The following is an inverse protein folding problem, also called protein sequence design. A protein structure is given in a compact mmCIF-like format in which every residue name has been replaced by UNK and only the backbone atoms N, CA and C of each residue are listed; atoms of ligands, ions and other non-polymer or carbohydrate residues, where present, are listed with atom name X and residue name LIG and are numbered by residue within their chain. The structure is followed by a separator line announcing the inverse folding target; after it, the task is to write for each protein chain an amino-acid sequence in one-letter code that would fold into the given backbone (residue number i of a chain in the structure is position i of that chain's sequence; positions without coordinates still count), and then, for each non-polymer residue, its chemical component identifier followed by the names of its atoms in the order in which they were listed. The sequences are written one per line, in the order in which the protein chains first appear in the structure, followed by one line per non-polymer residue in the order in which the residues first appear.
data_IF_811588778374
#
_entry.id   IF_811588778374
#
_cell.length_a   1.000
_cell.length_b   1.000
_cell.length_c   1.000
_cell.angle_alpha   90.00
_cell.angle_beta   90.00
_cell.angle_gamma   90.00
#
_symmetry.space_group_name_H-M   'P 1'
#
loop_
_entity.id
_entity.type
_entity.pdbx_description
1 polymer ?
#
# COMPACT_ATOMS: atom_id res chain seq x y z
N UNK A 1 15.24 -3.08 -21.04
CA UNK A 1 16.45 -3.92 -20.56
C UNK A 1 15.65 -4.67 -19.62
N UNK A 2 15.73 -6.08 -19.23
CA UNK A 2 15.54 -6.74 -17.80
C UNK A 2 16.58 -7.85 -17.91
N UNK A 3 17.26 -7.28 -16.82
CA UNK A 3 18.08 -8.44 -16.49
C UNK A 3 18.35 -8.55 -15.02
N UNK A 4 17.95 -10.20 -13.82
CA UNK A 4 18.46 -10.84 -13.50
C UNK A 4 19.88 -11.00 -12.86
N UNK A 5 20.38 -10.31 -11.82
CA UNK A 5 21.63 -10.85 -10.92
C UNK A 5 21.43 -10.89 -9.66
N UNK A 6 22.30 -12.32 -9.17
CA UNK A 6 22.69 -12.54 -7.88
C UNK A 6 23.89 -11.82 -7.28
N UNK A 7 23.58 -10.99 -6.31
CA UNK A 7 24.94 -10.58 -5.87
C UNK A 7 24.65 -10.23 -4.18
N UNK A 8 25.92 -10.24 -3.25
CA UNK A 8 25.84 -9.58 -2.53
C UNK A 8 24.91 -8.16 -2.15
N UNK A 9 24.78 -7.99 -0.64
CA UNK A 9 23.74 -6.97 -0.39
C UNK A 9 24.64 -5.60 -0.79
N UNK A 10 24.11 -4.20 -1.58
CA UNK A 10 24.99 -3.25 -0.99
C UNK A 10 24.57 -2.13 -0.21
N UNK A 11 25.41 -1.42 0.33
CA UNK A 11 25.22 -0.30 1.49
C UNK A 11 23.74 0.40 1.63
N UNK A 12 23.36 0.59 0.51
CA UNK A 12 21.71 1.00 0.46
C UNK A 12 20.61 0.46 0.56
N UNK A 13 20.85 -0.96 -0.05
CA UNK A 13 19.84 -1.49 0.84
C UNK A 13 20.11 -2.31 2.15
N UNK A 14 21.18 -2.45 2.73
CA UNK A 14 21.77 -2.18 4.57
C UNK A 14 20.95 -1.67 4.80
N UNK A 15 20.90 -0.35 4.74
CA UNK A 15 20.57 0.81 5.33
C UNK A 15 19.65 0.63 5.73
N UNK A 16 18.45 0.35 3.86
CA UNK A 16 17.34 0.07 4.60
C UNK A 16 16.45 -0.72 4.89
N UNK A 17 17.19 -1.83 4.97
CA UNK A 17 16.84 -3.06 5.82
C UNK A 17 17.04 -2.94 7.79
N UNK A 18 18.14 -2.61 7.85
CA UNK A 18 18.23 -1.77 8.76
C UNK A 18 17.43 -0.77 9.52
N UNK A 19 16.96 0.20 8.76
CA UNK A 19 15.85 0.92 8.99
C UNK A 19 14.26 0.34 9.12
N UNK A 20 13.93 -1.00 8.38
CA UNK A 20 12.88 -1.57 9.11
C UNK A 20 12.96 -2.44 9.70
N UNK A 21 13.88 -2.86 10.32
CA UNK A 21 14.32 -3.52 11.75
C UNK A 21 13.94 -2.77 12.41
N UNK A 22 14.48 -1.45 12.59
CA UNK A 22 15.07 -0.57 13.80
C UNK A 22 13.36 -0.18 13.99
N UNK A 23 12.36 0.40 13.04
CA UNK A 23 11.37 1.21 12.88
C UNK A 23 10.41 -0.35 12.20
N UNK A 24 9.80 -1.51 12.92
CA UNK A 24 9.04 -2.25 12.60
C UNK A 24 7.40 -1.39 12.69
N UNK A 25 6.75 -2.09 11.70
CA UNK A 25 5.53 -1.20 11.55
C UNK A 25 5.15 -0.46 12.34
N UNK A 26 4.23 0.81 12.65
CA UNK A 26 3.90 1.89 13.22
C UNK A 26 3.08 1.02 14.53
N UNK A 27 3.42 0.65 15.59
CA UNK A 27 2.62 -0.06 16.77
C UNK A 27 1.43 1.41 17.02
N UNK A 28 0.45 0.78 16.71
CA UNK A 28 -0.44 1.33 16.97
C UNK A 28 -0.85 1.92 18.39
N UNK A 29 -0.32 2.69 19.11
CA UNK A 29 -0.63 3.02 20.68
C UNK A 29 -1.49 2.79 21.04
N UNK A 30 -1.48 1.84 21.88
CA UNK A 30 -2.59 1.44 22.83
C UNK A 30 -3.03 2.91 23.65
N UNK A 31 -2.16 3.45 24.12
CA UNK A 31 -2.88 5.18 24.53
C UNK A 31 -3.41 6.19 23.91
N UNK A 32 -3.35 5.96 22.60
CA UNK A 32 -4.14 7.11 22.17
C UNK A 32 -5.34 6.48 21.30
N UNK A 33 -5.32 4.99 21.19
CA UNK A 33 -6.53 4.09 21.07
C UNK A 33 -7.76 4.08 22.40
N UNK A 34 -7.00 3.83 23.79
CA UNK A 34 -7.69 3.95 24.98
C UNK A 34 -8.49 5.62 25.05
N UNK A 35 -7.60 6.14 24.71
CA UNK A 35 -7.93 7.85 24.91
C UNK A 35 -8.92 8.25 24.33
N UNK A 36 -9.00 8.16 22.71
CA UNK A 36 -9.80 8.02 21.70
C UNK A 36 -11.69 7.07 22.68
N UNK A 37 -11.39 6.08 23.08
CA UNK A 37 -12.49 5.38 23.33
C UNK A 37 -13.02 5.78 24.66
N UNK A 38 -12.52 6.21 25.47
CA UNK A 38 -12.88 7.00 26.73
C UNK A 38 -13.45 8.03 26.34
N UNK A 39 -12.64 9.04 25.61
CA UNK A 39 -13.80 9.86 24.76
C UNK A 39 -15.31 10.05 24.15
N UNK A 40 -15.20 9.26 23.19
CA UNK A 40 -16.71 8.94 23.51
C UNK A 40 -17.15 8.12 24.25
N UNK A 41 -16.74 7.09 25.33
CA UNK A 41 -17.57 6.60 25.99
C UNK A 41 -17.90 7.30 27.20
N UNK A 42 -17.72 8.10 27.83
CA UNK A 42 -17.43 8.86 28.54
C UNK A 42 -18.25 10.51 28.14
N UNK A 43 -18.26 11.08 26.89
CA UNK A 43 -18.85 11.91 26.63
C UNK A 43 -20.38 11.34 25.69
N UNK A 44 -20.58 9.65 25.57
CA UNK A 44 -21.82 8.87 25.34
C UNK A 44 -22.51 9.48 26.61
N UNK A 45 -21.92 8.72 27.73
CA UNK A 45 -22.41 8.41 28.97
C UNK A 45 -22.51 10.22 29.37
N UNK A 46 -21.65 10.70 29.41
CA UNK A 46 -22.79 12.11 29.70
C UNK A 46 -23.61 12.51 29.13
N UNK A 47 -23.20 12.36 28.30
CA UNK A 47 -24.50 12.96 27.36
C UNK A 47 -26.26 12.40 27.45
N UNK A 48 -25.94 10.87 27.91
CA UNK A 48 -27.20 10.20 28.29
C UNK A 48 -27.52 10.60 29.80
N UNK A 49 -26.63 11.01 30.47
CA UNK A 49 -27.08 11.22 31.84
C UNK A 49 -27.76 12.67 31.66
N UNK A 50 -27.45 13.43 31.26
CA UNK A 50 -27.77 14.79 31.06
C UNK A 50 -29.14 14.28 30.41
N UNK A 51 -29.92 13.58 29.55
CA UNK A 51 -30.58 13.66 28.53
C UNK A 51 -31.30 13.12 29.65
N UNK A 52 -31.07 11.68 30.54
CA UNK A 52 -31.38 11.02 31.05
C UNK A 52 -32.48 11.68 32.29
N UNK A 53 -31.89 12.89 32.48
CA UNK A 53 -32.38 14.04 33.66
C UNK A 53 -33.67 14.75 33.64
N UNK A 54 -33.96 14.98 32.49
CA UNK A 54 -35.41 15.61 31.67
C UNK A 54 -36.58 14.81 32.21
N UNK A 55 -36.75 15.08 33.33
CA UNK A 55 -38.35 14.41 34.09
C UNK A 55 -39.03 14.05 33.01
N UNK A 56 -39.44 12.96 32.98
CA UNK A 56 -40.83 12.35 31.67
C UNK A 56 -42.14 12.92 32.27
N UNK A 57 -42.07 13.40 33.69
CA UNK A 57 -43.17 14.02 33.84
C UNK A 57 -44.06 15.32 32.46
N UNK A 58 -43.08 16.09 32.11
CA UNK A 58 -43.28 16.98 31.39
C UNK A 58 -43.52 16.75 29.80
N UNK A 59 -42.86 15.76 29.51
CA UNK A 59 -42.97 15.11 27.98
C UNK A 59 -43.85 14.01 27.61
N UNK A 60 -45.07 14.16 27.05
CA UNK A 60 -46.29 13.94 26.93
C UNK A 60 -45.49 12.42 26.50
N UNK A 61 -46.23 11.11 26.61
CA UNK A 61 -45.63 9.12 26.15
C UNK A 61 -44.70 9.33 25.09
N UNK A 62 -45.50 9.69 23.86
CA UNK A 62 -44.52 9.60 22.94
C UNK A 62 -42.95 10.46 22.11
N UNK A 63 -43.12 11.62 23.24
CA UNK A 63 -42.02 12.46 22.98
C UNK A 63 -41.13 11.70 24.25
N UNK A 64 -41.33 11.12 25.39
CA UNK A 64 -40.17 10.20 26.04
C UNK A 64 -40.14 9.07 25.86
N UNK A 65 -40.64 8.10 24.41
CA UNK A 65 -40.36 6.94 23.75
C UNK A 65 -39.49 7.63 22.22
N UNK A 66 -39.57 8.91 22.11
CA UNK A 66 -38.62 9.26 21.04
C UNK A 66 -37.15 9.33 21.64
N UNK A 67 -37.37 9.96 22.37
CA UNK A 67 -36.18 10.65 23.39
C UNK A 67 -34.92 9.29 24.02
N UNK A 68 -35.80 8.50 24.46
CA UNK A 68 -35.48 6.69 24.59
C UNK A 68 -34.91 5.97 23.62
N UNK A 69 -35.73 6.44 22.57
CA UNK A 69 -34.93 5.33 20.40
C UNK A 69 -33.94 6.21 20.61
N UNK A 70 -33.58 7.43 20.36
CA UNK A 70 -32.75 8.69 19.58
C UNK A 70 -31.53 8.20 21.01
N UNK A 71 -31.40 7.52 21.82
CA UNK A 71 -30.09 7.20 23.40
C UNK A 71 -29.84 5.52 22.88
N UNK A 72 -30.68 4.72 21.81
CA UNK A 72 -30.27 3.59 21.73
C UNK A 72 -28.88 3.57 20.52
N UNK A 73 -29.11 4.72 19.42
CA UNK A 73 -28.15 4.98 18.51
C UNK A 73 -26.58 4.98 19.17
N UNK A 74 -26.11 6.22 20.26
CA UNK A 74 -24.83 6.52 20.81
C UNK A 74 -24.44 5.15 21.32
N UNK A 75 -25.31 4.57 21.89
CA UNK A 75 -25.11 3.13 22.48
C UNK A 75 -24.44 2.14 21.33
N UNK A 76 -25.19 1.88 20.40
CA UNK A 76 -25.34 1.26 19.00
C UNK A 76 -23.24 2.01 18.67
N UNK A 77 -23.48 2.98 18.41
CA UNK A 77 -22.34 3.31 17.78
C UNK A 77 -20.58 3.17 18.78
N UNK A 78 -21.18 3.40 20.04
CA UNK A 78 -20.00 2.76 21.61
C UNK A 78 -19.98 2.22 20.93
N UNK A 79 -20.65 0.71 20.79
CA UNK A 79 -20.49 -1.07 20.92
C UNK A 79 -19.82 -0.61 19.40
N UNK A 80 -19.89 -0.43 18.59
CA UNK A 80 -19.25 -0.84 17.09
C UNK A 80 -18.27 0.03 17.08
N UNK A 81 -17.62 1.45 17.83
CA UNK A 81 -16.59 1.83 17.69
C UNK A 81 -15.93 0.77 18.60
N UNK A 82 -15.79 0.28 19.63
CA UNK A 82 -15.38 -1.14 20.48
C UNK A 82 -15.15 -2.05 19.55
N UNK A 83 -15.99 -2.66 19.12
CA UNK A 83 -15.71 -3.97 18.26
C UNK A 83 -14.81 -3.43 17.32
N UNK A 84 -14.67 -2.95 16.33
CA UNK A 84 -13.41 -1.90 15.45
C UNK A 84 -12.53 -2.01 16.06
N UNK A 85 -12.36 -1.48 17.05
CA UNK A 85 -11.14 -1.30 18.03
C UNK A 85 -10.25 -2.73 18.14
N UNK A 86 -11.28 -3.52 18.86
CA UNK A 86 -10.81 -4.85 19.11
C UNK A 86 -10.10 -5.38 17.90
N UNK A 87 -11.11 -5.54 16.65
CA UNK A 87 -10.40 -6.39 15.53
C UNK A 87 -9.36 -5.77 15.04
N UNK A 88 -9.22 -4.38 14.88
CA UNK A 88 -8.11 -3.66 14.03
C UNK A 88 -7.09 -3.95 14.90
N UNK A 89 -6.97 -4.11 16.82
CA UNK A 89 -6.13 -4.56 17.38
C UNK A 89 -5.47 -5.98 17.23
N UNK A 90 -6.42 -6.65 16.73
CA UNK A 90 -6.35 -8.57 16.27
C UNK A 90 -5.77 -8.53 15.08
N UNK A 91 -5.95 -7.97 14.14
CA UNK A 91 -5.66 -7.92 12.77
C UNK A 91 -4.12 -7.39 12.60
N UNK A 92 -3.65 -6.12 13.50
CA UNK A 92 -2.71 -5.85 13.70
C UNK A 92 -1.62 -6.04 14.55
N UNK A 93 -2.23 -6.67 15.41
CA UNK A 93 -1.10 -8.11 16.08
C UNK A 93 -1.03 -9.53 15.64
N UNK A 94 -1.69 -9.62 14.92
CA UNK A 94 -1.63 -10.85 13.71
C UNK A 94 -0.48 -10.36 12.54
N UNK A 95 -0.84 -9.46 12.08
CA UNK A 95 0.30 -8.88 11.33
C UNK A 95 2.02 -8.67 11.65
N UNK A 96 1.48 -8.10 13.01
CA UNK A 96 2.74 -8.35 13.80
C UNK A 96 3.83 -9.05 14.08
N UNK A 97 2.77 -9.84 14.43
CA UNK A 97 3.66 -11.83 14.94
C UNK A 97 4.20 -12.06 13.17
N UNK A 98 3.37 -11.93 12.42
CA UNK A 98 3.69 -12.48 10.88
C UNK A 98 5.38 -11.67 10.60
N UNK A 99 5.11 -10.29 10.39
CA UNK A 99 6.27 -9.53 10.48
C UNK A 99 7.36 -10.20 11.36
N UNK A 100 7.05 -10.29 12.27
CA UNK A 100 8.06 -11.16 13.47
C UNK A 100 8.43 -12.47 13.09
N UNK A 101 7.77 -13.27 12.90
CA UNK A 101 8.00 -14.45 12.34
C UNK A 101 8.62 -14.59 11.04
N UNK A 102 8.07 -14.51 10.00
CA UNK A 102 8.43 -14.60 8.47
C UNK A 102 9.51 -13.12 8.71
N UNK A 103 9.35 -11.85 8.33
CA UNK A 103 10.36 -10.70 7.61
C UNK A 103 11.72 -10.46 8.18
N UNK A 104 11.65 -10.37 9.83
CA UNK A 104 12.39 -10.33 11.08
C UNK A 104 13.85 -11.43 10.91
N UNK A 105 13.60 -12.98 10.36
CA UNK A 105 15.02 -13.86 10.70
C UNK A 105 14.90 -13.43 9.00
N UNK A 106 14.40 -13.39 8.19
CA UNK A 106 14.84 -12.89 6.60
C UNK A 106 15.59 -11.93 6.38
N UNK A 107 15.09 -10.62 7.28
CA UNK A 107 16.21 -9.46 7.62
C UNK A 107 17.90 -10.15 7.94
N UNK A 108 17.77 -10.51 9.16
CA UNK A 108 18.52 -10.67 9.71
C UNK A 108 19.45 -11.92 8.97
N UNK A 109 19.20 -12.54 8.24
CA UNK A 109 19.95 -13.54 7.46
C UNK A 109 20.37 -12.84 6.31
N UNK A 110 19.46 -11.78 5.45
CA UNK A 110 20.28 -10.84 4.92
C UNK A 110 20.97 -9.48 5.20
N UNK A 111 21.13 -9.38 6.33
CA UNK A 111 22.66 -8.53 7.14
C UNK A 111 23.42 -9.16 7.43
N UNK A 112 23.68 -10.03 7.93
CA UNK A 112 24.52 -11.68 8.03
C UNK A 112 25.55 -11.95 6.96
N UNK A 113 25.07 -10.97 5.45
CA UNK A 113 25.73 -11.47 4.39
C UNK A 113 25.12 -12.21 3.35
N UNK A 114 23.93 -12.69 3.70
CA UNK A 114 22.69 -13.30 2.08
C UNK A 114 23.07 -12.48 0.82
N UNK A 115 22.82 -13.60 -0.07
CA UNK A 115 22.61 -12.87 -1.49
C UNK A 115 21.50 -12.22 -1.59
N UNK A 116 21.14 -11.09 -2.49
CA UNK A 116 20.34 -10.41 -2.91
C UNK A 116 19.74 -11.25 -4.79
N UNK A 117 18.56 -11.08 -5.25
CA UNK A 117 18.13 -11.18 -6.60
C UNK A 117 18.00 -9.57 -7.11
N UNK A 118 18.82 -9.02 -7.90
CA UNK A 118 19.00 -7.85 -8.03
C UNK A 118 18.06 -7.54 -9.55
N UNK A 119 17.38 -7.66 -10.05
CA UNK A 119 16.06 -7.51 -11.38
C UNK A 119 16.37 -6.04 -11.93
N UNK A 120 17.65 -5.70 -12.69
CA UNK A 120 17.94 -4.36 -13.00
C UNK A 120 17.02 -4.09 -14.17
N UNK A 121 16.40 -3.27 -14.36
CA UNK A 121 15.04 -2.87 -15.46
C UNK A 121 15.81 -1.41 -15.82
N UNK A 122 15.51 -1.46 -17.20
CA UNK A 122 15.90 0.08 -18.05
C UNK A 122 14.90 -0.19 -18.73
N UNK A 123 13.85 1.05 -18.58
CA UNK A 123 12.64 1.65 -19.16
C UNK A 123 12.65 2.78 -19.85
N UNK A 124 11.93 2.45 -21.48
CA UNK A 124 12.20 4.02 -21.95
C UNK A 124 10.77 4.76 -22.03
N UNK A 125 9.61 4.50 -21.46
CA UNK A 125 8.43 4.80 -21.25
C UNK A 125 7.58 4.07 -20.28
N UNK A 126 6.77 5.00 -19.68
CA UNK A 126 5.81 4.58 -18.78
C UNK A 126 4.34 4.94 -19.12
N UNK A 127 3.56 4.22 -18.67
CA UNK A 127 2.28 4.46 -18.57
C UNK A 127 1.58 4.39 -16.98
N UNK A 128 0.66 5.31 -16.43
CA UNK A 128 0.06 5.40 -15.20
C UNK A 128 -0.82 4.97 -15.25
N UNK A 129 -1.18 3.99 -14.77
CA UNK A 129 -2.48 3.57 -14.28
C UNK A 129 -3.52 4.01 -12.61
N UNK A 130 -4.08 4.97 -13.40
CA UNK A 130 -4.78 5.67 -12.11
C UNK A 130 -5.52 5.35 -10.95
N UNK A 131 -5.06 5.10 -10.03
CA UNK A 131 -5.85 4.71 -8.69
C UNK A 131 -6.28 3.22 -8.63
N UNK A 132 -5.37 2.32 -8.99
CA UNK A 132 -5.28 0.97 -8.81
C UNK A 132 -5.64 0.41 -7.28
N UNK A 133 -5.41 1.50 -6.22
CA UNK A 133 -6.25 1.12 -4.73
C UNK A 133 -5.62 2.36 -4.36
N UNK A 134 -6.36 2.38 -3.05
CA UNK A 134 -5.84 3.65 -2.15
C UNK A 134 -4.70 3.52 -1.81
N UNK A 135 -3.79 2.49 -2.47
CA UNK A 135 -2.26 2.67 -2.67
C UNK A 135 -1.31 3.70 -3.71
N UNK A 136 -2.70 3.90 -4.12
CA UNK A 136 -1.95 5.03 -5.42
C UNK A 136 -1.53 4.21 -6.88
N UNK A 137 -0.62 5.13 -7.73
CA UNK A 137 -1.04 4.57 -9.22
C UNK A 137 -0.34 3.23 -9.25
N UNK A 138 -0.88 2.72 -10.39
CA UNK A 138 -0.06 1.31 -11.24
C UNK A 138 0.83 1.77 -12.04
N UNK A 139 1.95 1.25 -12.69
CA UNK A 139 2.71 1.55 -13.86
C UNK A 139 2.69 0.76 -14.77
N UNK A 140 3.15 0.38 -16.18
CA UNK A 140 3.33 -0.23 -16.94
C UNK A 140 4.82 0.55 -17.57
N UNK A 141 5.87 -0.39 -17.40
CA UNK A 141 7.12 0.12 -18.18
C UNK A 141 7.21 -0.58 -19.24
N UNK A 142 7.69 0.07 -20.58
CA UNK A 142 8.12 -0.26 -21.41
C UNK A 142 9.58 -0.66 -21.76
N UNK A 143 9.96 -1.64 -21.35
CA UNK A 143 11.41 -2.51 -21.08
C UNK A 143 11.83 -2.58 -22.61
N UNK A 144 11.23 -2.38 -23.42
CA UNK A 144 11.82 -2.65 -24.88
C UNK A 144 11.38 -3.94 -25.39
N UNK A 145 11.94 -4.39 -26.89
CA UNK A 145 11.37 -5.67 -27.69
C UNK A 145 10.11 -5.98 -27.66
N UNK A 146 8.84 -5.31 -27.05
CA UNK A 146 7.49 -5.72 -26.88
C UNK A 146 6.98 -6.23 -25.78
N UNK A 147 8.34 -5.97 -24.61
CA UNK A 147 7.53 -6.75 -23.34
C UNK A 147 7.67 -5.52 -21.92
N UNK A 148 6.52 -5.71 -21.21
CA UNK A 148 5.80 -4.27 -20.83
C UNK A 148 6.32 -5.25 -19.28
N UNK A 149 6.54 -4.12 -18.12
CA UNK A 149 7.14 -4.73 -17.09
C UNK A 149 5.72 -3.74 -16.17
N UNK A 150 4.92 -4.95 -15.51
CA UNK A 150 3.54 -4.03 -14.60
C UNK A 150 4.13 -3.95 -13.16
N UNK A 151 3.90 -2.71 -12.51
CA UNK A 151 4.27 -2.83 -11.09
C UNK A 151 2.81 -1.72 -9.87
N UNK A 152 2.64 -2.47 -9.24
CA UNK A 152 1.27 -1.93 -8.71
C UNK A 152 1.27 -1.26 -7.47
N UNK A 153 1.07 0.03 -7.79
CA UNK A 153 1.15 0.55 -6.56
C UNK A 153 1.98 1.50 -5.87
N UNK A 154 2.18 2.08 -4.53
CA UNK A 154 2.57 2.31 -3.91
C UNK A 154 3.96 1.19 -3.16
N UNK A 155 3.59 0.05 -3.39
CA UNK A 155 4.40 -1.10 -3.27
C UNK A 155 6.15 -0.79 -3.70
N UNK A 156 5.91 -0.44 -4.92
CA UNK A 156 7.59 -0.81 -5.48
C UNK A 156 7.95 0.76 -6.08
N UNK A 157 7.09 1.97 -5.37
CA UNK A 157 7.93 3.19 -5.42
C UNK A 157 9.00 3.09 -4.06
N UNK A 158 9.97 3.88 -4.83
CA UNK A 158 11.47 3.95 -3.98
C UNK A 158 10.93 4.63 -2.43
N UNK A 159 11.82 4.02 -1.87
CA UNK A 159 11.60 4.44 -0.59
C UNK A 159 12.10 5.69 0.46
N UNK A 160 13.02 6.21 -0.60
CA UNK A 160 13.32 7.82 -0.36
C UNK A 160 12.71 8.63 -1.32
N UNK A 161 11.74 9.92 -0.87
CA UNK A 161 11.13 10.93 -1.78
C UNK A 161 11.64 11.35 -2.77
N UNK A 162 13.26 11.67 -2.15
CA UNK A 162 14.54 12.25 -2.85
C UNK A 162 14.81 11.47 -4.56
N UNK A 163 14.29 10.09 -4.90
CA UNK A 163 14.57 9.38 -5.57
C UNK A 163 13.49 9.43 -7.22
N UNK A 164 14.56 9.30 -7.87
CA UNK A 164 13.60 9.05 -9.16
C UNK A 164 12.45 8.26 -9.42
N UNK A 165 11.29 8.77 -9.24
CA UNK A 165 9.90 7.90 -9.88
C UNK A 165 8.94 8.55 -10.78
N UNK A 166 8.14 8.07 -11.61
CA UNK A 166 8.98 6.95 -11.90
C UNK A 166 10.04 7.11 -13.06
N UNK A 167 11.00 5.91 -12.61
CA UNK A 167 12.43 5.53 -13.79
C UNK A 167 13.05 5.70 -14.30
N UNK A 168 13.99 5.83 -15.59
CA UNK A 168 14.40 5.12 -16.81
C UNK A 168 15.36 3.89 -16.33
N UNK A 169 15.87 3.49 -14.97
CA UNK A 169 16.14 2.90 -14.44
C UNK A 169 16.04 2.65 -13.24
N UNK A 170 16.22 1.15 -12.31
CA UNK A 170 15.74 1.12 -11.19
C UNK A 170 15.92 -0.42 -11.27
N UNK A 171 16.39 -0.95 -9.77
CA UNK A 171 16.37 -2.34 -9.24
C UNK A 171 15.53 -2.38 -8.60
N UNK A 172 14.43 -3.99 -8.55
CA UNK A 172 13.59 -4.72 -7.89
C UNK A 172 14.57 -5.59 -7.45
N UNK A 173 14.44 -5.63 -6.01
CA UNK A 173 15.87 -6.70 -5.23
C UNK A 173 14.48 -6.98 -4.53
N UNK A 174 15.32 -8.32 -4.25
CA UNK A 174 14.51 -9.82 -3.45
C UNK A 174 15.59 -10.38 -2.68
N UNK A 175 15.65 -11.13 -1.60
CA UNK A 175 16.29 -11.81 -0.79
C UNK A 175 16.39 -13.19 -1.53
N UNK A 176 17.40 -13.41 -1.78
CA UNK A 176 17.94 -14.83 -3.26
C UNK A 176 17.10 -16.24 -2.36
N UNK A 177 17.06 -16.14 -1.40
CA UNK A 177 16.62 -17.87 -0.21
C UNK A 177 15.26 -17.83 -0.61
N UNK A 178 14.60 -16.59 -0.44
CA UNK A 178 13.13 -16.72 -0.02
C UNK A 178 11.76 -15.97 -1.02
N UNK A 179 12.74 -14.87 -1.38
CA UNK A 179 12.30 -14.05 -2.80
C UNK A 179 11.61 -13.15 -2.01
N UNK A 180 12.21 -12.74 -0.78
CA UNK A 180 11.35 -11.59 -0.30
C UNK A 180 11.40 -10.26 -0.04
N UNK A 181 10.51 -9.61 -0.65
CA UNK A 181 10.60 -8.23 -0.63
C UNK A 181 11.82 -7.25 0.32
N UNK A 182 12.77 -6.84 -0.97
CA UNK A 182 13.27 -5.82 -0.33
C UNK A 182 13.13 -3.95 -0.32
N UNK A 183 12.96 -4.16 -1.75
CA UNK A 183 12.75 -2.93 -2.31
C UNK A 183 12.87 -2.58 -3.50
N UNK A 184 12.31 -1.23 -4.13
CA UNK A 184 12.81 -0.15 -5.29
C UNK A 184 14.11 0.23 -5.32
N UNK A 185 15.18 0.56 -6.12
CA UNK A 185 16.13 1.34 -6.20
C UNK A 185 16.72 2.04 -7.49
N UNK A 186 15.81 3.40 -7.45
CA UNK A 186 16.20 4.03 -8.79
C UNK A 186 17.38 4.65 -8.88
N UNK A 187 17.88 4.90 -10.28
CA UNK A 187 18.95 5.81 -10.63
C UNK A 187 19.01 6.54 -11.64
N UNK A 188 17.89 6.36 -12.10
CA UNK A 188 18.30 6.90 -13.79
C UNK A 188 17.62 8.49 -14.08
N UNK A 189 16.61 8.93 -15.16
CA UNK A 189 16.10 10.10 -14.70
C UNK A 189 14.54 9.69 -14.71
N UNK A 190 13.62 10.35 -13.96
CA UNK A 190 12.55 10.80 -14.34
C UNK A 190 11.56 10.01 -15.44
N UNK A 191 10.97 9.80 -15.36
CA UNK A 191 10.02 9.05 -16.50
C UNK A 191 8.55 9.82 -16.61
N UNK A 192 8.29 10.72 -17.22
CA UNK A 192 6.66 11.11 -17.11
C UNK A 192 5.79 10.36 -18.03
N UNK A 193 5.06 10.00 -17.03
CA UNK A 193 3.74 8.74 -18.17
C UNK A 193 2.78 9.59 -19.09
N UNK A 194 3.89 8.95 -20.52
CA UNK A 194 3.03 9.27 -21.52
C UNK A 194 1.42 9.07 -21.52
N UNK A 195 0.88 7.93 -20.81
CA UNK A 195 -0.16 8.31 -20.68
C UNK A 195 -0.91 7.73 -19.08
N UNK A 196 -2.21 8.68 -19.08
CA UNK A 196 -2.77 7.69 -17.69
C UNK A 196 -3.78 7.30 -18.01
N UNK A 197 -4.14 5.92 -18.11
CA UNK A 197 -4.91 4.92 -18.16
C UNK A 197 -6.02 5.14 -17.01
N UNK A 198 -7.51 4.79 -16.89
CA UNK A 198 -8.54 4.58 -16.07
C UNK A 198 -8.14 3.18 -15.53
N UNK A 199 -8.52 3.13 -14.45
CA UNK A 199 -8.59 1.46 -13.84
C UNK A 199 -9.49 0.93 -14.43
N UNK A 200 -10.87 1.04 -14.71
CA UNK A 200 -12.02 0.76 -15.57
C UNK A 200 -11.47 0.47 -17.13
N UNK A 201 -10.60 0.76 -17.74
CA UNK A 201 -10.22 0.80 -18.78
C UNK A 201 -8.26 -0.40 -19.21
N UNK A 202 -8.12 -1.00 -17.84
CA UNK A 202 -7.10 -1.96 -17.58
C UNK A 202 -7.81 -3.70 -17.57
N UNK A 203 -7.15 -4.45 -18.44
CA UNK A 203 -7.56 -5.59 -18.79
C UNK A 203 -7.78 -6.23 -17.18
N UNK A 204 -8.79 -7.07 -16.97
CA UNK A 204 -8.68 -7.76 -15.26
C UNK A 204 -7.67 -8.29 -14.79
N UNK A 205 -6.76 -8.96 -16.05
CA UNK A 205 -5.96 -10.11 -15.45
C UNK A 205 -4.60 -9.04 -14.81
N UNK A 206 -4.66 -7.87 -14.74
CA UNK A 206 -4.02 -6.98 -14.63
C UNK A 206 -4.23 -6.02 -13.38
N UNK A 207 -5.79 -6.43 -13.25
CA UNK A 207 -6.10 -5.95 -11.89
C UNK A 207 -5.87 -6.15 -10.44
N UNK A 208 -5.72 -7.67 -10.74
CA UNK A 208 -5.26 -8.68 -9.67
C UNK A 208 -4.26 -9.31 -9.66
N UNK A 209 -3.29 -8.79 -10.19
CA UNK A 209 -1.41 -8.93 -10.56
C UNK A 209 -1.03 -8.40 -9.17
N UNK A 210 -0.97 -9.03 -8.19
CA UNK A 210 -0.25 -8.60 -6.27
C UNK A 210 1.35 -8.54 -6.96
N UNK A 211 1.80 -9.35 -7.49
CA UNK A 211 3.39 -9.82 -7.79
C UNK A 211 3.71 -9.06 -9.78
N UNK A 212 4.98 -8.71 -9.16
CA UNK A 212 5.27 -8.39 -10.59
C UNK A 212 5.51 -9.15 -11.79
N UNK A 213 4.51 -8.62 -12.58
CA UNK A 213 4.14 -9.46 -13.82
C UNK A 213 4.86 -8.59 -15.13
N UNK A 214 5.24 -9.80 -16.49
CA UNK A 214 6.04 -9.05 -17.21
C UNK A 214 5.37 -10.21 -18.00
N UNK A 215 4.89 -9.14 -19.10
CA UNK A 215 4.05 -9.37 -19.97
C UNK A 215 4.56 -9.16 -21.39
N UNK A 216 4.35 -10.76 -22.18
CA UNK A 216 5.11 -10.69 -23.51
C UNK A 216 4.27 -10.19 -24.68
N UNK A 217 4.27 -9.46 -25.33
CA UNK A 217 3.71 -8.59 -27.02
C UNK A 217 2.82 -7.42 -26.16
N UNK A 218 2.15 -6.79 -27.24
CA UNK A 218 1.46 -5.61 -27.62
C UNK A 218 -0.17 -6.08 -26.36
N UNK A 219 -0.07 -5.23 -25.24
CA UNK A 219 -1.03 -5.05 -24.68
C UNK A 219 -1.97 -3.39 -24.95
N UNK A 220 -3.37 -3.47 -25.44
CA UNK A 220 -3.48 -2.34 -25.75
C UNK A 220 -4.56 -1.96 -24.21
N UNK A 221 -4.37 -0.98 -23.80
CA UNK A 221 -4.59 -0.32 -22.47
C UNK A 221 -5.73 0.87 -22.93
N UNK A 222 -6.31 0.91 -22.51
CA UNK A 222 -7.94 1.89 -22.99
C UNK A 222 -7.45 1.94 -24.82
N UNK A 223 -7.38 3.18 -25.73
CA UNK A 223 -6.93 3.17 -26.67
C UNK A 223 -5.63 3.42 -27.06
N UNK A 224 -4.25 3.17 -25.95
CA UNK A 224 -2.87 2.64 -26.47
C UNK A 224 -2.49 1.64 -26.31
N UNK A 225 -2.00 1.39 -27.60
CA UNK A 225 -0.97 0.33 -27.90
C UNK A 225 0.27 0.11 -27.41
N UNK A 226 0.13 -0.49 -26.13
CA UNK A 226 1.49 -0.45 -25.51
C UNK A 226 2.31 -1.85 -26.04
N UNK A 227 3.74 -2.36 -26.15
CA UNK A 227 4.34 -3.19 -26.59
C UNK A 227 4.75 -3.36 -28.33
N UNK A 228 5.05 -3.09 -29.05
CA UNK A 228 5.23 -2.97 -30.78
C UNK A 228 6.48 -2.05 -31.13
N UNK A 229 7.07 -2.47 -32.47
CA UNK A 229 8.32 -1.68 -32.93
C UNK A 229 7.82 -0.50 -33.43
N UNK A 230 6.35 -0.19 -33.64
CA UNK A 230 5.81 1.20 -34.17
C UNK A 230 5.92 2.28 -33.13
N UNK A 231 5.08 2.20 -31.62
CA UNK A 231 5.06 3.19 -30.80
C UNK A 231 6.47 3.88 -30.45
N UNK A 232 7.40 2.97 -30.16
CA UNK A 232 8.69 4.59 -30.36
C UNK A 232 9.04 5.12 -31.41
N UNK A 233 8.71 4.92 -32.66
CA UNK A 233 8.76 6.12 -33.69
C UNK A 233 7.77 7.50 -33.18
N UNK A 234 6.76 7.33 -32.66
CA UNK A 234 5.45 8.33 -32.58
C UNK A 234 5.72 8.80 -31.20
N UNK A 235 6.42 8.50 -30.57
CA UNK A 235 7.12 9.44 -29.35
C UNK A 235 8.08 10.40 -29.46
N UNK A 236 8.66 10.35 -30.51
CA UNK A 236 10.16 10.67 -30.70
C UNK A 236 9.77 11.67 -32.11
N UNK A 237 8.70 11.85 -32.72
CA UNK A 237 7.96 12.63 -33.74
C UNK A 237 7.03 13.72 -33.22
#
# INVERSE_FOLDING_TARGET
MYRSTTRPILAAERALLDARVRHPIPKVSWASTAAWVALWSVGGVACMATLGRIDSGELGGVLAWSVRALLVIPALTCLFAVTALIASHISWARRYRQYRQEFLPCCAALLAGAQVEAKTVTATAVCAIAELTDEGNGYLFDIGGGELLFLAGERYRPIDDTMPWPSTEFDIVRAAADGSWIGVFSRGDVLEPSHTVALAECPEALLWAEEEERIEGAIEVGRVRFGGAAAVAAAQA
#
